data_IF_831338597142
#
_entry.id   IF_831338597142
#
_cell.length_a   1.000
_cell.length_b   1.000
_cell.length_c   1.000
_cell.angle_alpha   90.00
_cell.angle_beta   90.00
_cell.angle_gamma   90.00
#
_symmetry.space_group_name_H-M   'P 1'
#
loop_
_entity.id
_entity.type
_entity.pdbx_description
1 polymer ?
#
# COMPACT_ATOMS: atom_id res chain seq x y z
N UNK A 1 18.75 -13.46 -11.64
CA UNK A 1 17.13 -13.23 -11.76
C UNK A 1 16.95 -12.25 -10.73
N UNK A 2 17.39 -10.81 -10.70
CA UNK A 2 16.46 -9.76 -9.81
C UNK A 2 15.00 -9.44 -9.89
N UNK A 3 14.43 -9.89 -8.47
CA UNK A 3 13.43 -9.71 -8.23
C UNK A 3 13.01 -8.02 -8.06
N UNK A 4 12.41 -7.44 -8.91
CA UNK A 4 12.36 -6.22 -8.70
C UNK A 4 11.23 -5.60 -7.63
N UNK A 5 11.12 -6.21 -6.56
CA UNK A 5 10.66 -6.01 -5.35
C UNK A 5 11.83 -4.71 -4.31
N UNK A 6 13.14 -4.24 -4.92
CA UNK A 6 13.80 -3.99 -4.05
C UNK A 6 13.85 -2.50 -4.43
N UNK A 7 12.53 -1.56 -4.22
CA UNK A 7 12.38 -0.21 -4.33
C UNK A 7 12.83 0.01 -2.66
N UNK A 8 14.00 0.17 -2.15
CA UNK A 8 14.12 0.72 -1.03
C UNK A 8 14.53 2.68 -0.97
N UNK A 9 13.34 3.11 -0.25
CA UNK A 9 14.17 4.24 0.48
C UNK A 9 13.84 4.22 1.61
N UNK A 10 13.86 3.72 3.12
CA UNK A 10 13.09 4.84 4.55
C UNK A 10 12.05 4.09 4.88
N UNK A 11 11.82 3.16 5.42
CA UNK A 11 11.45 2.82 6.35
C UNK A 11 9.85 2.67 6.72
N UNK A 12 9.05 3.31 6.02
CA UNK A 12 7.46 3.41 6.09
C UNK A 12 6.63 2.97 5.01
N UNK A 13 6.82 1.82 4.57
CA UNK A 13 6.06 1.48 3.49
C UNK A 13 4.77 0.94 3.99
N UNK A 14 3.63 0.73 3.11
CA UNK A 14 2.22 0.51 3.58
C UNK A 14 1.61 -0.75 2.79
N UNK A 15 1.16 -1.33 3.47
CA UNK A 15 0.68 -2.67 2.46
C UNK A 15 -0.71 -2.02 1.91
N UNK A 16 -0.75 -2.43 0.61
CA UNK A 16 -1.97 -3.03 -0.20
C UNK A 16 -1.77 -4.28 -0.50
N UNK A 17 -3.61 -4.20 -0.64
CA UNK A 17 -3.97 -5.48 -1.48
C UNK A 17 -5.09 -5.33 -2.49
N UNK A 18 -4.76 -6.20 -3.52
CA UNK A 18 -6.10 -6.52 -4.19
C UNK A 18 -7.07 -7.54 -4.07
N UNK A 19 -8.18 -7.18 -3.94
CA UNK A 19 -9.19 -8.35 -3.78
C UNK A 19 -9.92 -8.93 -4.92
N UNK A 20 -9.69 -8.41 -6.24
CA UNK A 20 -9.35 -9.17 -7.42
C UNK A 20 -8.77 -10.81 -7.63
N UNK A 21 -7.17 -10.06 -7.73
CA UNK A 21 -6.26 -11.08 -7.51
C UNK A 21 -5.78 -11.99 -6.28
N UNK A 22 -6.01 -11.25 -5.24
CA UNK A 22 -5.96 -11.92 -3.89
C UNK A 22 -4.38 -11.87 -3.68
N UNK A 23 -3.84 -10.91 -3.89
CA UNK A 23 -2.51 -10.58 -3.66
C UNK A 23 -2.00 -9.11 -3.15
N UNK A 24 -1.25 -9.24 -2.25
CA UNK A 24 -0.36 -7.78 -1.77
C UNK A 24 1.00 -7.65 -1.65
N UNK A 25 0.83 -6.55 -1.97
CA UNK A 25 2.31 -5.80 -2.26
C UNK A 25 2.53 -4.53 -1.45
N UNK A 26 3.73 -3.73 -1.36
CA UNK A 26 3.85 -3.43 -0.06
C UNK A 26 4.58 -1.41 -1.14
N UNK A 27 3.79 -0.66 -1.09
CA UNK A 27 4.94 0.71 -1.28
C UNK A 27 5.02 1.70 -0.45
N UNK A 28 6.45 2.60 -0.65
CA UNK A 28 6.59 3.69 -0.40
C UNK A 28 5.56 4.90 -0.04
N UNK A 29 5.82 5.55 0.94
CA UNK A 29 5.22 6.84 0.94
C UNK A 29 6.09 7.72 0.12
N UNK A 30 5.94 8.31 -0.38
CA UNK A 30 5.74 9.09 -2.08
C UNK A 30 6.57 10.56 -1.24
N UNK A 31 5.75 10.75 -0.32
CA UNK A 31 5.96 11.86 0.33
C UNK A 31 6.66 12.40 1.29
N UNK A 32 7.41 11.04 2.17
CA UNK A 32 8.33 11.31 3.06
C UNK A 32 9.80 11.21 2.47
N UNK A 33 10.14 11.11 0.96
CA UNK A 33 11.77 11.97 0.71
C UNK A 33 11.30 12.92 0.19
N UNK A 34 12.14 13.82 1.62
CA UNK A 34 11.84 15.30 1.36
C UNK A 34 13.35 15.49 0.64
N UNK A 35 13.81 15.38 -0.83
CA UNK A 35 15.37 15.79 -0.72
C UNK A 35 15.93 17.03 -0.09
N UNK A 36 16.29 17.40 0.93
CA UNK A 36 16.36 18.07 1.59
C UNK A 36 17.75 19.21 1.17
N UNK A 37 18.75 18.30 0.08
CA UNK A 37 19.56 19.18 -0.76
C UNK A 37 18.76 19.59 -2.09
N UNK A 38 17.61 19.95 -2.58
CA UNK A 38 17.22 20.13 -3.76
C UNK A 38 16.90 21.85 -3.09
N UNK A 39 17.06 22.78 -4.77
CA UNK A 39 16.51 23.88 -4.42
C UNK A 39 14.79 24.11 -4.18
N UNK A 40 14.58 25.32 -3.84
CA UNK A 40 13.00 25.12 -3.44
C UNK A 40 11.83 25.11 -5.14
N UNK A 41 12.37 25.42 -6.01
CA UNK A 41 11.68 25.52 -7.04
C UNK A 41 11.33 23.67 -7.53
N UNK A 42 12.81 22.92 -7.62
CA UNK A 42 12.50 21.42 -7.51
C UNK A 42 11.67 20.91 -6.90
N UNK A 43 12.07 21.20 -5.50
CA UNK A 43 11.41 20.74 -4.52
C UNK A 43 10.19 20.64 -4.80
N UNK A 44 9.02 21.78 -4.97
CA UNK A 44 7.81 21.80 -5.43
C UNK A 44 7.19 21.08 -6.35
N UNK A 45 8.02 21.16 -7.77
CA UNK A 45 7.61 20.24 -8.47
C UNK A 45 7.80 18.73 -8.27
N UNK A 46 9.02 18.53 -7.67
CA UNK A 46 8.50 17.00 -6.92
C UNK A 46 7.32 16.77 -6.07
N UNK A 47 7.39 17.49 -5.14
CA UNK A 47 5.87 17.53 -4.55
C UNK A 47 4.64 17.24 -5.03
N UNK A 48 4.97 18.06 -6.29
CA UNK A 48 3.17 17.88 -7.12
C UNK A 48 3.35 16.55 -8.35
N UNK A 49 4.60 15.89 -8.84
CA UNK A 49 4.71 14.73 -9.25
C UNK A 49 4.48 13.71 -8.01
N UNK A 50 5.20 14.23 -7.18
CA UNK A 50 4.83 12.96 -6.09
C UNK A 50 3.11 12.57 -5.70
N UNK A 51 2.88 13.54 -5.31
CA UNK A 51 0.86 13.91 -5.38
C UNK A 51 0.22 13.48 -6.39
N UNK A 52 0.85 13.46 -7.60
CA UNK A 52 0.05 12.83 -9.38
C UNK A 52 0.41 11.21 -9.32
N UNK A 53 1.47 10.77 -8.87
CA UNK A 53 2.02 9.61 -8.82
C UNK A 53 1.28 8.96 -8.02
N UNK A 54 0.94 9.51 -6.60
CA UNK A 54 0.05 8.98 -5.52
C UNK A 54 -1.35 8.79 -6.02
N UNK A 55 -2.05 9.28 -6.31
CA UNK A 55 -3.38 9.89 -6.92
C UNK A 55 -3.38 8.72 -7.65
N UNK A 56 -2.32 8.43 -8.93
CA UNK A 56 -3.07 7.77 -10.22
C UNK A 56 -2.34 6.37 -9.57
N UNK A 57 -1.54 5.61 -8.93
CA UNK A 57 -0.80 5.08 -8.52
C UNK A 57 -1.68 3.97 -7.47
N UNK A 58 -1.72 4.87 -6.49
CA UNK A 58 -2.01 4.26 -4.92
C UNK A 58 -3.26 3.36 -5.46
N UNK A 59 -4.54 3.05 -6.46
CA UNK A 59 -5.49 2.75 -6.06
C UNK A 59 -4.90 1.72 -7.28
N UNK A 60 -4.13 1.13 -8.03
CA UNK A 60 -3.70 0.00 -9.44
C UNK A 60 -3.47 -1.25 -8.69
N UNK A 61 -3.65 -2.07 -8.94
CA UNK A 61 -2.99 -3.93 -8.91
C UNK A 61 -1.87 -3.82 -9.66
N UNK A 62 -0.54 -3.99 -9.21
CA UNK A 62 0.64 -3.84 -10.78
C UNK A 62 0.33 -5.44 -10.81
N UNK A 63 -0.45 -6.57 -10.76
CA UNK A 63 -0.66 -7.79 -11.26
C UNK A 63 -1.99 -7.78 -12.54
N UNK A 64 -2.91 -7.19 -12.14
CA UNK A 64 -3.69 -7.44 -12.77
C UNK A 64 -4.89 -6.14 -12.99
N UNK A 65 -4.05 -5.00 -12.40
CA UNK A 65 -4.46 -3.54 -13.06
C UNK A 65 -6.04 -2.85 -12.39
N UNK A 66 -6.47 -4.40 -11.67
CA UNK A 66 -7.77 -3.70 -10.94
C UNK A 66 -7.73 -3.03 -9.49
N UNK A 67 -8.41 -2.76 -8.55
CA UNK A 67 -8.44 -1.65 -7.42
C UNK A 67 -7.29 -2.29 -6.41
N UNK A 68 -6.45 -1.99 -5.95
CA UNK A 68 -5.34 -1.93 -4.84
C UNK A 68 -6.29 -0.85 -3.80
N UNK A 69 -6.51 -1.45 -2.79
CA UNK A 69 -6.97 -0.89 -1.52
C UNK A 69 -5.69 -0.91 -0.21
N UNK A 70 -6.20 0.35 0.68
CA UNK A 70 -5.05 0.15 1.34
C UNK A 70 -5.48 -0.49 2.55
N UNK A 71 -4.08 -0.96 3.45
CA UNK A 71 -4.29 -1.56 4.84
C UNK A 71 -3.80 -1.80 5.37
N UNK A 72 -3.13 -0.59 5.59
CA UNK A 72 -2.10 -0.64 7.18
C UNK A 72 -0.25 -0.66 7.10
N UNK A 73 -0.17 -0.86 8.10
CA UNK A 73 1.35 -0.85 8.26
C UNK A 73 1.67 -2.17 8.62
N UNK A 74 0.70 -2.81 9.46
CA UNK A 74 0.66 -4.91 10.06
C UNK A 74 0.07 -5.34 9.69
N UNK A 75 -0.84 -5.30 8.20
CA UNK A 75 -1.00 -6.12 7.58
C UNK A 75 -0.46 -7.31 7.13
N UNK A 76 -0.73 -8.54 7.57
CA UNK A 76 -0.13 -9.33 6.97
C UNK A 76 -1.48 -10.54 6.37
N UNK A 77 -1.28 -10.27 4.86
CA UNK A 77 -1.72 -10.85 3.72
C UNK A 77 -2.02 -12.37 4.27
N UNK A 78 -3.37 -12.82 4.07
CA UNK A 78 -3.61 -14.21 3.63
C UNK A 78 -3.40 -15.17 3.10
N UNK A 79 -3.45 -16.37 2.88
CA UNK A 79 -2.72 -17.47 1.70
C UNK A 79 -3.88 -16.90 0.48
N UNK A 80 -3.33 -16.63 -0.96
CA UNK A 80 -4.25 -16.31 -1.74
C UNK A 80 -5.23 -17.25 -2.30
N UNK A 81 -5.11 -18.57 -1.65
CA UNK A 81 -6.55 -19.62 -2.11
C UNK A 81 -7.16 -19.48 -0.86
N UNK A 82 -6.91 -18.81 0.27
CA UNK A 82 -8.20 -18.68 1.57
C UNK A 82 -8.54 -17.48 0.87
N UNK A 83 -10.21 -18.02 0.22
CA UNK A 83 -11.06 -16.83 -0.14
C UNK A 83 -11.72 -16.30 1.00
N UNK A 84 -12.08 -17.27 2.06
CA UNK A 84 -12.83 -17.28 3.36
C UNK A 84 -11.91 -15.43 4.46
N UNK A 85 -10.64 -15.78 4.37
CA UNK A 85 -9.84 -14.92 4.96
C UNK A 85 -9.79 -13.49 4.06
N UNK A 86 -9.48 -13.80 2.76
CA UNK A 86 -9.63 -12.44 1.94
C UNK A 86 -11.15 -11.68 2.16
N UNK A 87 -12.73 -12.61 1.92
CA UNK A 87 -13.67 -11.95 2.34
C UNK A 87 -13.59 -10.91 3.60
N UNK A 88 -12.79 -11.55 4.39
CA UNK A 88 -13.43 -10.59 6.18
C UNK A 88 -12.27 -9.77 5.73
N UNK A 89 -11.09 -9.81 5.25
CA UNK A 89 -10.29 -8.50 5.08
C UNK A 89 -10.86 -7.99 4.42
N UNK A 90 -11.90 -7.94 2.68
CA UNK A 90 -12.20 -7.25 2.62
C UNK A 90 -13.76 -6.43 3.14
N UNK A 91 -13.96 -6.93 3.67
CA UNK A 91 -15.38 -6.72 4.86
C UNK A 91 -14.79 -5.58 5.96
N UNK A 92 -13.52 -6.05 6.80
CA UNK A 92 -12.79 -4.94 7.32
C UNK A 92 -12.33 -3.90 6.77
N UNK A 93 -12.48 -3.78 5.70
CA UNK A 93 -11.54 -2.85 4.78
C UNK A 93 -12.27 -1.88 4.68
N UNK A 94 -13.49 -2.33 3.76
CA UNK A 94 -14.99 -1.63 3.68
C UNK A 94 -15.61 -0.80 4.42
N UNK A 95 -15.61 -1.65 5.93
CA UNK A 95 -15.82 -1.02 7.32
C UNK A 95 -15.41 0.61 7.45
N UNK A 96 -14.04 0.80 7.00
CA UNK A 96 -13.47 1.86 7.19
C UNK A 96 -12.33 1.98 8.21
N UNK A 97 -12.00 0.93 8.18
CA UNK A 97 -11.29 -0.08 9.18
C UNK A 97 -10.01 -0.25 8.51
N UNK A 98 -8.48 0.00 9.33
CA UNK A 98 -7.33 -0.37 8.42
C UNK A 98 -5.85 -0.92 9.72
N UNK A 99 -5.20 -1.78 9.56
CA UNK A 99 -4.22 -2.76 10.18
C UNK A 99 -3.19 -1.37 10.32
N UNK A 100 -3.30 -1.08 11.81
CA UNK A 100 -2.70 0.04 12.18
C UNK A 100 -1.90 -0.79 14.11
N UNK A 101 -0.68 -0.62 14.36
CA UNK A 101 -0.74 -0.71 15.66
C UNK A 101 -1.81 -1.72 16.70
N UNK A 102 -0.90 -3.05 16.63
CA UNK A 102 -1.56 -3.94 17.95
C UNK A 102 -2.95 -4.11 17.32
N UNK A 103 -3.46 -3.91 16.86
CA UNK A 103 -4.74 -4.28 17.00
C UNK A 103 -4.47 -6.01 16.13
N UNK A 104 -5.16 -6.52 17.54
CA UNK A 104 -5.10 -8.38 16.60
C UNK A 104 -6.14 -8.61 15.54
N UNK A 105 -5.09 -9.41 15.03
CA UNK A 105 -6.09 -10.01 13.53
C UNK A 105 -7.03 -11.15 14.48
N UNK A 106 -7.61 -10.77 15.21
CA UNK A 106 -8.77 -11.80 16.24
C UNK A 106 -10.31 -11.01 16.44
N UNK A 107 -10.59 -10.13 16.09
CA UNK A 107 -11.45 -9.03 16.09
C UNK A 107 -12.24 -9.22 14.68
N UNK A 108 -12.24 -10.12 13.71
CA UNK A 108 -12.87 -10.10 12.73
C UNK A 108 -13.67 -11.15 12.85
N UNK A 109 -14.81 -11.00 14.32
CA UNK A 109 -15.94 -11.79 14.35
C UNK A 109 -17.44 -11.48 13.73
#
# INVERSE_FOLDING_TARGET
>A
MQNPLDYGCGTHAFSYACFTCRKSFKRPLVSLAKPRSLGKSVRTEFERSARLFESEFRHKCPHCGGVAHFMGRDFKAPKSSDKRAWERVETFITSGKTYHHRTPVEDVK
#
